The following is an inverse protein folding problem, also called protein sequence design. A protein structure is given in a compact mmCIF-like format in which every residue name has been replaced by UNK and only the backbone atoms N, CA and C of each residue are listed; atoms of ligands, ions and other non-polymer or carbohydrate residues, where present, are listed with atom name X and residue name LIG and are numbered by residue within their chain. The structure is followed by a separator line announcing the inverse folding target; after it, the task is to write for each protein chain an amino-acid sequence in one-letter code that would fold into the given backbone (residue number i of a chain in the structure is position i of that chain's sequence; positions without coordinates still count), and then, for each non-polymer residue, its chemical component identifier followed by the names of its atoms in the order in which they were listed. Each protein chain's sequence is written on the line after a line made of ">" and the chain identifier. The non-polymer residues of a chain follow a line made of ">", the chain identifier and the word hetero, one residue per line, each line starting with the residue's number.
data_IF_517209900089
#
_entry.id   IF_517209900089
#
_cell.length_a   1.000
_cell.length_b   1.000
_cell.length_c   1.000
_cell.angle_alpha   90.00
_cell.angle_beta   90.00
_cell.angle_gamma   90.00
#
_symmetry.space_group_name_H-M   'P 1'
#
loop_
_entity.id
_entity.type
_entity.pdbx_description
1 polymer ?
#
# COMPACT_ATOMS: atom_id res chain seq x y z
N UNK A 1 -8.17 -22.42 16.10
CA UNK A 1 -8.50 -21.36 15.25
C UNK A 1 -6.75 -21.11 14.39
N UNK A 2 -7.33 -22.43 12.94
CA UNK A 2 -5.74 -22.18 12.68
C UNK A 2 -5.47 -21.64 11.31
N UNK A 3 -6.31 -20.33 11.11
CA UNK A 3 -6.49 -20.36 8.96
C UNK A 3 -6.97 -18.48 9.27
N UNK A 4 -6.63 -17.92 10.35
CA UNK A 4 -6.91 -16.33 10.58
C UNK A 4 -5.96 -15.76 9.74
N UNK A 5 -4.82 -16.15 9.57
CA UNK A 5 -3.56 -15.56 8.94
C UNK A 5 -3.41 -15.22 7.47
N UNK A 6 -4.38 -16.72 7.18
CA UNK A 6 -4.50 -17.39 5.87
C UNK A 6 -5.58 -16.37 4.95
N UNK A 7 -6.65 -16.65 5.62
CA UNK A 7 -7.29 -15.94 5.17
C UNK A 7 -7.28 -14.13 5.03
N UNK A 8 -6.66 -13.61 5.94
CA UNK A 8 -5.95 -12.35 5.96
C UNK A 8 -5.25 -12.35 4.65
N UNK A 9 -4.30 -12.91 4.60
CA UNK A 9 -3.43 -12.59 3.14
C UNK A 9 -3.95 -13.18 1.95
N UNK A 10 -4.78 -14.17 2.05
CA UNK A 10 -5.83 -14.13 0.56
C UNK A 10 -6.62 -12.87 -0.27
N UNK A 11 -7.42 -12.58 1.83
CA UNK A 11 -8.25 -11.17 1.26
C UNK A 11 -7.18 -10.06 0.22
N UNK A 12 -5.68 -10.17 1.36
CA UNK A 12 -5.12 -9.07 0.49
C UNK A 12 -4.38 -9.61 -0.63
N UNK A 13 -3.93 -10.23 -1.33
CA UNK A 13 -3.90 -10.87 -2.44
C UNK A 13 -5.21 -10.94 -3.62
N UNK A 14 -6.33 -10.73 -3.00
CA UNK A 14 -7.26 -10.54 -3.62
C UNK A 14 -7.91 -8.97 -4.32
N UNK A 15 -7.61 -8.04 -3.11
CA UNK A 15 -7.42 -6.87 -3.05
C UNK A 15 -6.17 -6.39 -3.99
N UNK A 16 -4.99 -6.54 -4.15
CA UNK A 16 -3.71 -6.13 -4.53
C UNK A 16 -4.10 -6.43 -6.45
N UNK A 17 -4.87 -8.10 -6.68
CA UNK A 17 -5.24 -8.33 -7.97
C UNK A 17 -6.48 -7.45 -8.48
N UNK A 18 -7.15 -6.92 -7.43
CA UNK A 18 -8.43 -6.14 -7.92
C UNK A 18 -7.83 -4.91 -8.41
N UNK A 19 -6.68 -4.15 -7.52
CA UNK A 19 -5.73 -3.24 -7.71
C UNK A 19 -5.28 -3.02 -9.22
N UNK A 20 -4.14 -4.14 -9.45
CA UNK A 20 -4.12 -4.27 -10.97
C UNK A 20 -4.79 -4.53 -11.83
N UNK A 21 -6.03 -4.76 -12.03
CA UNK A 21 -7.19 -5.00 -12.97
C UNK A 21 -7.22 -3.51 -13.02
N UNK A 22 -7.41 -2.66 -11.79
CA UNK A 22 -7.73 -1.00 -12.43
C UNK A 22 -6.64 -0.27 -12.61
N UNK A 23 -5.64 -0.66 -13.18
CA UNK A 23 -4.32 -0.24 -13.36
C UNK A 23 -4.77 -0.32 -14.68
N UNK A 24 -4.73 -1.75 -15.48
CA UNK A 24 -4.59 -2.27 -16.67
C UNK A 24 -5.83 -1.60 -17.55
N UNK A 25 -7.03 -1.64 -16.55
CA UNK A 25 -8.15 -0.61 -17.19
C UNK A 25 -7.89 0.85 -17.15
N UNK A 26 -7.04 1.58 -16.51
CA UNK A 26 -6.55 2.93 -16.64
C UNK A 26 -5.83 2.86 -17.61
N UNK A 27 -4.89 2.46 -17.85
CA UNK A 27 -3.99 2.31 -18.99
C UNK A 27 -4.81 1.94 -20.51
N UNK A 28 -6.09 1.31 -20.30
CA UNK A 28 -6.98 1.23 -21.62
C UNK A 28 -7.60 2.09 -21.80
N UNK A 29 -7.86 3.29 -21.03
CA UNK A 29 -8.37 4.53 -20.99
C UNK A 29 -7.29 5.97 -21.31
N UNK A 30 -5.90 5.49 -21.68
CA UNK A 30 -5.11 6.32 -22.12
C UNK A 30 -4.30 6.79 -21.01
N UNK A 31 -4.52 6.34 -19.72
CA UNK A 31 -3.51 6.64 -18.43
C UNK A 31 -2.27 6.38 -18.71
N UNK A 32 -0.96 6.80 -18.95
CA UNK A 32 0.27 6.50 -19.50
C UNK A 32 0.27 7.73 -20.85
N UNK A 33 -0.08 8.17 -21.28
CA UNK A 33 -0.04 9.28 -22.46
C UNK A 33 0.00 10.64 -22.51
N UNK A 34 0.87 11.46 -23.00
CA UNK A 34 0.96 12.44 -22.78
C UNK A 34 -0.36 13.06 -23.11
N UNK A 35 -1.31 14.47 -22.35
CA UNK A 35 -2.43 14.83 -21.94
C UNK A 35 -2.85 15.14 -23.29
N UNK A 36 -2.01 15.71 -24.66
CA UNK A 36 -3.12 16.25 -25.83
C UNK A 36 -3.90 15.01 -26.61
N UNK A 37 -2.96 13.62 -26.18
CA UNK A 37 -3.62 12.66 -27.26
C UNK A 37 -4.27 11.72 -26.41
N UNK A 38 -5.21 12.39 -25.50
CA UNK A 38 -6.48 11.92 -24.38
C UNK A 38 -7.74 12.80 -24.97
N UNK A 39 -8.61 12.32 -25.00
CA UNK A 39 -10.44 12.77 -24.90
C UNK A 39 -10.71 12.91 -23.49
N UNK A 40 -11.56 13.93 -23.29
CA UNK A 40 -11.55 14.52 -22.05
C UNK A 40 -12.94 12.95 -21.58
N UNK A 41 -13.28 12.48 -22.76
CA UNK A 41 -14.24 11.38 -21.64
C UNK A 41 -13.10 10.18 -21.59
N UNK A 42 -12.03 9.94 -22.24
CA UNK A 42 -11.38 8.64 -21.59
C UNK A 42 -11.01 9.10 -20.50
N UNK A 43 -10.82 10.39 -19.89
CA UNK A 43 -10.06 10.86 -18.95
C UNK A 43 -10.69 11.08 -17.72
N UNK A 44 -11.80 10.66 -18.21
CA UNK A 44 -13.29 10.64 -16.68
C UNK A 44 -13.36 9.55 -16.49
N UNK A 45 -13.47 8.38 -17.53
CA UNK A 45 -13.64 7.19 -17.24
C UNK A 45 -12.41 6.54 -16.26
N UNK A 46 -10.83 7.02 -16.65
CA UNK A 46 -9.67 6.89 -16.13
C UNK A 46 -9.88 7.46 -14.79
N UNK A 47 -10.50 8.55 -14.68
CA UNK A 47 -10.25 9.01 -13.13
C UNK A 47 -11.38 8.02 -12.36
N UNK A 48 -12.92 7.85 -12.59
CA UNK A 48 -13.69 7.21 -11.74
C UNK A 48 -12.63 5.57 -11.81
N UNK A 49 -12.26 4.79 -12.53
CA UNK A 49 -11.09 4.15 -12.05
C UNK A 49 -10.37 4.21 -11.16
N UNK A 50 -9.26 5.30 -10.98
CA UNK A 50 -8.56 5.80 -10.24
C UNK A 50 -9.01 5.65 -8.88
N UNK A 51 -10.09 6.32 -8.53
CA UNK A 51 -10.88 6.57 -7.71
C UNK A 51 -11.29 5.38 -6.78
N UNK A 52 -11.47 4.13 -7.63
CA UNK A 52 -11.85 2.74 -7.13
C UNK A 52 -10.63 2.32 -6.76
N UNK A 53 -9.36 2.75 -7.39
CA UNK A 53 -8.12 1.40 -7.13
C UNK A 53 -7.63 2.90 -5.72
N UNK A 54 -7.66 3.81 -5.30
CA UNK A 54 -7.46 4.93 -4.35
C UNK A 54 -8.12 3.87 -3.22
N UNK A 55 -9.21 2.96 -3.02
CA UNK A 55 -9.63 2.59 -1.66
C UNK A 55 -8.81 1.28 -1.81
N UNK A 56 -8.14 0.45 -2.64
CA UNK A 56 -7.71 -0.63 -2.83
C UNK A 56 -5.79 -0.80 -2.14
N UNK A 57 -5.53 1.12 -2.16
CA UNK A 57 -3.85 0.74 -2.29
C UNK A 57 -3.19 0.71 -0.80
N UNK A 58 -3.98 1.26 0.47
CA UNK A 58 -3.32 1.20 1.86
C UNK A 58 -3.83 -0.20 1.94
N UNK A 59 -5.17 -0.70 2.00
CA UNK A 59 -5.76 -2.23 2.47
C UNK A 59 -4.71 -3.21 1.50
N UNK A 60 -3.82 -3.23 0.66
CA UNK A 60 -3.43 -4.05 -0.09
C UNK A 60 -2.05 -4.15 0.28
N UNK A 61 -1.39 -3.24 0.92
CA UNK A 61 -0.24 -3.09 1.52
C UNK A 61 0.19 -3.04 2.85
N UNK A 62 -1.24 -2.81 3.93
CA UNK A 62 -1.35 -3.53 4.98
C UNK A 62 -1.62 -4.36 5.82
N UNK A 63 -2.98 -5.10 4.61
CA UNK A 63 -3.39 -6.50 5.26
C UNK A 63 -1.96 -7.78 4.87
N UNK A 64 -1.43 -7.52 4.33
CA UNK A 64 0.16 -8.95 4.56
C UNK A 64 0.84 -8.81 5.92
N UNK A 65 0.98 -7.29 6.04
CA UNK A 65 1.85 -7.15 6.92
C UNK A 65 0.83 -7.72 8.18
N UNK A 66 -0.16 -6.98 8.55
CA UNK A 66 -1.04 -7.58 9.42
C UNK A 66 -1.45 -9.48 9.43
N UNK A 67 -1.12 -10.38 8.67
CA UNK A 67 -0.70 -11.35 8.75
C UNK A 67 -0.05 -11.90 8.84
N UNK A 68 1.54 -11.59 8.75
CA UNK A 68 2.68 -11.64 9.38
C UNK A 68 2.66 -10.82 10.84
N UNK A 69 1.81 -10.08 11.06
CA UNK A 69 1.97 -9.66 12.83
C UNK A 69 1.19 -10.62 13.12
N UNK A 70 -0.16 -11.29 12.93
CA UNK A 70 -0.82 -12.79 13.52
C UNK A 70 0.10 -13.86 13.39
N UNK A 71 0.70 -14.11 12.55
CA UNK A 71 1.72 -15.10 12.39
C UNK A 71 2.80 -15.27 13.40
N UNK A 72 3.61 -13.85 13.83
CA UNK A 72 4.25 -13.96 14.81
C UNK A 72 4.14 -13.99 15.96
N UNK A 73 2.80 -13.27 16.61
CA UNK A 73 2.06 -13.38 17.59
C UNK A 73 1.94 -14.92 18.56
N UNK A 74 1.59 -15.82 16.96
CA UNK A 74 1.53 -17.52 17.32
C UNK A 74 2.65 -18.08 17.41
N UNK A 75 3.66 -17.78 16.37
CA UNK A 75 5.05 -18.36 16.36
C UNK A 75 5.85 -18.31 17.75
N UNK A 76 5.74 -17.24 18.19
CA UNK A 76 6.68 -16.80 19.09
C UNK A 76 5.70 -16.16 20.32
N UNK A 77 4.72 -17.02 21.09
CA UNK A 77 4.02 -17.09 22.11
C UNK A 77 5.03 -16.56 23.51
N UNK A 78 6.27 -17.04 23.64
CA UNK A 78 7.19 -17.02 24.56
C UNK A 78 7.26 -15.28 24.92
N UNK A 79 7.84 -14.76 23.25
CA UNK A 79 8.43 -13.16 23.77
C UNK A 79 6.93 -11.94 23.56
N UNK A 80 7.38 -11.91 25.35
CA UNK A 80 6.16 -11.26 25.45
C UNK A 80 6.19 -9.46 25.06
N UNK A 81 7.36 -8.92 24.80
CA UNK A 81 7.79 -7.73 24.63
C UNK A 81 7.23 -7.51 23.18
N UNK A 82 8.13 -8.38 22.22
CA UNK A 82 7.64 -8.70 21.03
C UNK A 82 6.16 -8.51 20.51
N UNK A 83 5.64 -9.61 21.45
CA UNK A 83 4.05 -9.88 20.93
C UNK A 83 3.21 -8.45 21.34
N UNK A 84 3.81 -7.25 22.04
CA UNK A 84 3.03 -6.14 22.50
C UNK A 84 3.48 -5.36 21.68
N UNK A 85 4.37 -5.17 21.08
CA UNK A 85 4.99 -4.56 19.83
C UNK A 85 3.99 -4.85 19.04
N UNK A 86 4.06 -6.04 18.42
CA UNK A 86 3.34 -6.69 16.89
C UNK A 86 2.13 -6.37 17.42
N UNK A 87 1.55 -6.93 18.39
CA UNK A 87 0.23 -6.49 18.29
C UNK A 87 -0.18 -5.03 17.97
N UNK A 88 0.32 -4.07 18.45
CA UNK A 88 0.35 -2.62 18.58
C UNK A 88 0.20 -2.04 17.15
N UNK A 89 1.65 -2.09 16.51
CA UNK A 89 1.40 -1.99 15.15
C UNK A 89 0.71 -2.90 14.05
N UNK A 90 0.47 -4.35 14.26
CA UNK A 90 -1.02 -5.09 13.82
C UNK A 90 -2.28 -4.06 13.50
N UNK A 91 -2.64 -3.64 15.56
CA UNK A 91 -3.35 -2.56 15.54
C UNK A 91 -3.27 -1.43 14.31
N UNK A 92 -2.61 -0.74 14.15
CA UNK A 92 -1.94 0.47 13.70
C UNK A 92 -2.24 -0.01 12.36
N UNK A 93 -2.04 -0.73 11.66
CA UNK A 93 -2.26 -1.07 10.68
C UNK A 93 -3.38 -1.00 9.67
N UNK A 94 -4.42 -1.83 10.82
CA UNK A 94 -5.58 -2.02 10.26
C UNK A 94 -6.65 -1.03 10.35
N UNK A 95 -6.11 -0.24 11.41
CA UNK A 95 -6.92 1.53 11.61
C UNK A 95 -6.78 2.40 10.70
N UNK A 96 -5.28 2.15 10.23
CA UNK A 96 -4.59 3.34 8.84
C UNK A 96 -5.43 2.58 8.26
N UNK A 97 -5.73 1.31 7.75
CA UNK A 97 -6.15 0.86 6.45
C UNK A 97 -8.00 1.26 6.45
N UNK A 98 -8.76 1.47 7.71
CA UNK A 98 -10.19 1.69 7.60
C UNK A 98 -10.32 3.34 7.60
N UNK A 99 -9.35 4.19 8.18
CA UNK A 99 -9.30 5.31 8.09
C UNK A 99 -9.43 5.93 6.60
N UNK A 100 -8.31 4.91 6.09
CA UNK A 100 -8.28 5.80 4.02
C UNK A 100 -9.06 5.61 3.75
N UNK A 101 -10.15 3.92 4.07
CA UNK A 101 -10.92 3.66 3.12
C UNK A 101 -12.18 4.39 3.43
N UNK A 102 -12.21 5.39 4.44
CA UNK A 102 -13.35 6.34 4.95
C UNK A 102 -13.65 7.90 4.40
N UNK A 103 -11.59 8.14 4.41
CA UNK A 103 -11.26 9.28 3.81
C UNK A 103 -11.45 9.42 2.42
N UNK A 104 -10.95 8.10 1.54
CA UNK A 104 -11.06 7.96 0.10
C UNK A 104 -12.51 8.22 -0.38
N UNK A 105 -13.26 7.94 0.61
CA UNK A 105 -15.03 7.87 0.49
C UNK A 105 -15.07 9.32 0.53
N UNK A 106 -15.08 10.11 1.34
CA UNK A 106 -15.01 11.40 1.66
C UNK A 106 -14.09 12.55 0.90
N UNK A 107 -13.23 12.20 0.42
CA UNK A 107 -12.16 13.23 -0.36
C UNK A 107 -12.68 14.06 -1.34
N UNK A 108 -14.09 13.87 -2.03
CA UNK A 108 -14.67 15.34 -2.56
C UNK A 108 -15.83 15.67 -2.22
N UNK A 109 -16.45 16.79 -1.85
CA UNK A 109 -17.87 16.69 -1.21
C UNK A 109 -18.14 17.65 -3.06
N UNK A 110 -19.36 17.53 -3.80
CA UNK A 110 -19.88 15.87 -3.96
C UNK A 110 -18.67 14.86 -4.43
N UNK A 111 -18.96 13.69 -4.54
CA UNK A 111 -17.64 12.58 -4.85
C UNK A 111 -17.51 12.86 -6.59
N UNK A 112 -18.80 12.91 -6.70
CA UNK A 112 -18.44 13.10 -8.71
C UNK A 112 -17.20 14.40 -9.38
N UNK A 113 -16.94 14.95 -8.26
CA UNK A 113 -16.14 16.34 -8.52
C UNK A 113 -14.64 15.73 -8.64
N UNK A 114 -14.51 14.81 -8.06
CA UNK A 114 -13.34 13.72 -8.28
C UNK A 114 -12.90 13.43 -9.57
N UNK A 115 -13.76 12.98 -10.44
CA UNK A 115 -14.22 12.68 -12.11
C UNK A 115 -14.22 13.78 -12.79
N UNK A 116 -15.46 14.80 -12.42
CA UNK A 116 -15.42 15.99 -13.61
C UNK A 116 -15.05 17.09 -13.23
N UNK A 117 -14.31 17.48 -12.45
CA UNK A 117 -13.66 18.82 -12.04
C UNK A 117 -12.26 18.57 -11.89
N UNK A 118 -11.60 17.68 -11.73
CA UNK A 118 -10.41 16.92 -11.86
C UNK A 118 -9.47 17.20 -10.25
N UNK A 119 -10.35 17.30 -9.45
CA UNK A 119 -9.84 17.79 -7.49
C UNK A 119 -9.62 18.73 -7.64
N UNK A 120 -10.45 20.07 -7.70
CA UNK A 120 -10.67 21.28 -7.46
C UNK A 120 -10.06 21.34 -6.19
N UNK A 121 -8.97 22.05 -5.53
CA UNK A 121 -8.60 22.38 -4.19
C UNK A 121 -9.69 23.07 -3.29
N UNK A 122 -11.18 23.77 -3.91
CA UNK A 122 -12.37 23.74 -2.98
C UNK A 122 -12.93 23.33 -2.14
N UNK A 123 -12.89 22.02 -3.20
CA UNK A 123 -14.23 20.79 -3.36
C UNK A 123 -13.64 19.59 -2.62
N UNK A 124 -12.77 19.27 -2.46
CA UNK A 124 -11.57 18.12 -2.19
C UNK A 124 -10.22 18.30 -1.60
N UNK A 125 -10.47 17.45 -0.16
CA UNK A 125 -9.56 17.02 0.46
C UNK A 125 -8.55 17.63 -0.39
N UNK A 126 -6.71 17.97 0.39
CA UNK A 126 -5.35 17.71 0.01
C UNK A 126 -5.62 16.02 0.11
N UNK A 127 -5.31 15.52 -1.19
CA UNK A 127 -5.74 13.97 -1.67
C UNK A 127 -4.22 13.44 -0.72
N UNK A 128 -3.40 14.11 -0.49
CA UNK A 128 -1.58 14.27 -0.42
C UNK A 128 -1.82 13.90 1.34
N UNK A 129 -2.24 14.56 2.17
CA UNK A 129 -2.17 14.68 3.53
C UNK A 129 -2.20 13.29 4.57
N UNK A 130 -3.28 12.91 4.38
CA UNK A 130 -3.99 11.21 4.88
C UNK A 130 -2.75 10.36 4.15
N UNK A 131 -2.51 10.08 2.96
CA UNK A 131 -1.80 9.24 2.59
C UNK A 131 -0.42 9.35 2.62
N UNK A 132 0.37 10.19 2.75
CA UNK A 132 1.38 10.61 3.17
C UNK A 132 1.31 9.52 4.40
N UNK A 133 0.62 10.67 5.93
CA UNK A 133 0.66 9.30 6.67
C UNK A 133 0.60 7.96 6.87
N UNK A 134 -0.86 7.52 5.94
CA UNK A 134 -0.58 6.25 5.65
C UNK A 134 0.53 5.13 5.09
N UNK A 135 1.62 6.14 4.40
CA UNK A 135 2.59 5.65 4.06
C UNK A 135 3.61 5.73 4.78
N UNK A 136 4.15 6.72 5.54
CA UNK A 136 5.26 6.60 6.54
C UNK A 136 4.98 5.56 7.81
N UNK A 137 3.12 5.23 8.34
CA UNK A 137 2.98 4.18 8.58
C UNK A 137 3.41 3.05 8.53
N UNK A 138 2.57 2.39 7.16
CA UNK A 138 3.03 1.36 6.71
C UNK A 138 5.02 1.09 6.41
N UNK A 139 5.74 2.29 6.30
CA UNK A 139 6.92 2.20 6.19
C UNK A 139 7.53 2.08 7.24
N UNK A 140 6.93 2.39 8.41
CA UNK A 140 7.04 2.38 9.69
C UNK A 140 7.04 0.98 10.34
N UNK A 141 5.88 0.18 10.13
CA UNK A 141 5.60 -0.62 9.89
C UNK A 141 6.55 -1.86 10.21
N UNK A 142 7.23 -1.81 8.43
CA UNK A 142 8.07 -2.66 8.02
C UNK A 142 9.42 -2.09 8.79
N UNK A 143 10.11 -1.56 8.86
CA UNK A 143 11.24 -1.51 10.40
C UNK A 143 10.84 -2.00 11.63
N UNK A 144 9.91 -1.87 12.10
CA UNK A 144 9.91 -2.35 13.35
C UNK A 144 9.18 -4.32 13.39
N UNK A 145 8.59 -4.52 12.32
CA UNK A 145 8.29 -5.95 12.33
C UNK A 145 9.59 -6.72 12.06
N UNK A 146 10.52 -6.18 11.43
CA UNK A 146 11.86 -6.57 10.48
C UNK A 146 12.74 -6.57 11.94
N UNK A 147 12.78 -5.49 12.76
CA UNK A 147 13.46 -5.31 13.83
C UNK A 147 13.33 -5.97 15.37
N UNK A 148 12.11 -6.49 15.00
CA UNK A 148 11.53 -7.15 15.88
C UNK A 148 12.06 -8.50 15.72
N UNK A 149 10.97 -9.07 14.43
CA UNK A 149 11.15 -10.68 13.62
C UNK A 149 12.49 -11.05 13.89
N UNK A 150 13.67 -10.28 13.29
CA UNK A 150 14.77 -10.94 12.74
C UNK A 150 15.75 -11.56 13.89
N UNK A 151 16.14 -10.44 14.42
CA UNK A 151 16.88 -11.40 16.10
C UNK A 151 16.79 -12.44 16.56
N UNK A 152 15.27 -12.62 16.62
CA UNK A 152 14.38 -13.86 16.78
C UNK A 152 14.67 -15.04 16.22
N UNK A 153 14.56 -15.02 14.61
CA UNK A 153 14.82 -15.72 13.76
C UNK A 153 16.22 -16.11 14.00
N UNK A 154 17.29 -15.31 14.07
CA UNK A 154 18.45 -15.27 14.42
C UNK A 154 19.01 -15.95 15.13
N UNK A 155 18.65 -16.11 16.47
CA UNK A 155 18.54 -16.88 17.64
C UNK A 155 18.13 -18.04 17.87
N UNK A 156 17.11 -18.70 16.75
CA UNK A 156 16.39 -20.35 16.62
C UNK A 156 17.32 -21.10 15.78
N UNK A 157 17.24 -22.43 16.82
CA UNK A 157 17.82 -23.12 16.18
C UNK A 157 17.03 -23.72 14.97
N UNK A 158 17.36 -23.47 14.19
CA UNK A 158 16.85 -23.85 12.93
C UNK A 158 17.54 -24.86 11.74
N UNK A 159 17.18 -25.44 10.72
CA UNK A 159 18.12 -26.65 9.84
C UNK A 159 18.23 -25.01 8.74
N UNK A 160 19.78 -25.10 8.08
CA UNK A 160 20.21 -24.18 7.24
C UNK A 160 19.89 -23.72 6.19
N UNK A 161 18.42 -24.69 5.80
CA UNK A 161 17.48 -24.52 4.54
C UNK A 161 16.36 -23.50 5.03
N UNK A 162 15.86 -23.73 6.32
CA UNK A 162 14.45 -23.21 6.76
C UNK A 162 15.34 -21.96 7.34
N UNK A 163 16.59 -21.74 8.04
CA UNK A 163 17.27 -20.64 8.21
C UNK A 163 17.13 -19.43 7.42
N UNK A 164 17.76 -20.40 6.17
CA UNK A 164 17.93 -19.04 4.77
C UNK A 164 16.25 -18.75 4.12
N UNK A 165 15.69 -19.65 3.99
CA UNK A 165 14.27 -19.34 3.72
C UNK A 165 13.69 -18.17 4.56
N UNK A 166 14.00 -17.96 5.68
CA UNK A 166 13.16 -17.06 6.93
C UNK A 166 14.29 -15.47 6.67
N UNK A 167 15.43 -16.11 6.42
CA UNK A 167 16.26 -14.82 6.08
C UNK A 167 16.18 -13.92 4.73
N UNK A 168 15.29 -14.73 3.63
CA UNK A 168 15.24 -14.59 2.09
C UNK A 168 13.60 -13.59 2.53
N UNK A 169 12.72 -14.06 3.27
CA UNK A 169 11.34 -13.58 3.43
C UNK A 169 11.72 -12.31 4.64
N UNK A 170 12.54 -12.06 5.49
CA UNK A 170 12.58 -10.81 5.98
C UNK A 170 13.74 -9.93 5.15
N UNK A 171 14.55 -10.08 4.34
CA UNK A 171 15.06 -9.46 3.15
C UNK A 171 14.11 -9.14 2.14
N UNK A 172 12.99 -9.43 1.78
CA UNK A 172 11.88 -8.93 1.14
C UNK A 172 11.03 -8.11 1.67
N UNK A 173 10.97 -7.89 3.14
CA UNK A 173 10.29 -7.41 4.02
C UNK A 173 11.28 -5.75 4.10
N UNK A 174 12.51 -5.71 3.62
CA UNK A 174 13.34 -4.31 3.14
C UNK A 174 12.84 -3.90 2.07
N UNK A 175 12.97 -4.64 1.24
CA UNK A 175 12.67 -4.30 -0.44
C UNK A 175 11.20 -3.63 -0.38
N UNK A 176 10.12 -4.70 0.34
CA UNK A 176 9.02 -3.21 0.15
C UNK A 176 9.25 -2.15 1.17
N UNK A 177 9.43 -1.94 1.97
CA UNK A 177 10.09 -0.67 2.76
C UNK A 177 10.49 0.53 2.08
N UNK A 178 11.73 -0.12 1.03
CA UNK A 178 12.09 0.80 0.11
C UNK A 178 11.30 1.42 -0.99
N UNK A 179 10.72 0.25 -1.44
CA UNK A 179 9.44 0.62 -2.75
C UNK A 179 8.19 1.46 -1.81
N UNK A 180 8.62 1.21 -0.61
CA UNK A 180 7.09 2.42 -0.32
C UNK A 180 7.88 3.25 -0.05
N UNK A 181 9.04 3.98 0.22
CA UNK A 181 10.00 5.49 0.30
C UNK A 181 10.11 5.95 -0.98
N UNK A 182 10.48 4.41 -2.43
CA UNK A 182 9.91 5.64 -3.29
C UNK A 182 9.17 5.71 -3.82
N UNK A 183 7.79 5.30 -3.41
CA UNK A 183 6.60 5.25 -4.12
C UNK A 183 6.33 6.69 -3.17
N UNK A 184 6.69 7.37 -1.94
CA UNK A 184 6.48 8.29 -1.15
C UNK A 184 7.28 9.73 -1.78
N UNK A 185 8.35 9.28 -2.52
CA UNK A 185 9.93 10.53 -2.84
C UNK A 185 8.86 10.64 -4.15
N UNK A 186 8.86 9.52 -4.88
CA UNK A 186 7.99 10.12 -6.46
C UNK A 186 6.69 10.69 -6.09
N UNK A 187 6.22 10.74 -5.33
CA UNK A 187 4.64 11.73 -5.03
C UNK A 187 5.02 12.92 -4.73
N UNK A 188 5.85 12.92 -3.91
CA UNK A 188 6.67 14.36 -3.44
C UNK A 188 6.98 15.16 -4.42
N UNK A 189 7.68 14.90 -5.55
CA UNK A 189 8.56 15.41 -6.53
C UNK A 189 7.30 15.37 -7.68
N UNK A 190 5.83 14.84 -7.95
CA UNK A 190 4.60 15.15 -8.28
C UNK A 190 3.93 16.19 -7.83
N UNK A 191 3.81 16.41 -6.78
CA UNK A 191 3.18 17.31 -5.93
C UNK A 191 3.84 18.41 -6.25
N UNK A 192 4.96 19.11 -6.18
CA UNK A 192 5.91 20.12 -6.86
C UNK A 192 6.54 20.19 -8.02
N UNK A 193 6.11 19.53 -9.01
CA UNK A 193 6.27 20.06 -10.40
C UNK A 193 5.38 21.29 -10.87
N UNK A 194 5.89 22.05 -11.18
CA UNK A 194 5.13 23.39 -11.86
C UNK A 194 4.44 22.98 -13.37
N UNK A 195 5.45 21.95 -14.29
CA UNK A 195 4.78 21.31 -15.81
C UNK A 195 4.36 20.14 -15.87
N UNK A 196 3.31 19.65 -14.75
CA UNK A 196 3.17 18.88 -14.33
C UNK A 196 2.05 18.12 -15.70
N UNK A 197 2.49 17.00 -16.40
CA UNK A 197 1.42 16.10 -17.28
C UNK A 197 0.41 14.86 -16.14
N UNK A 198 0.20 15.29 -15.53
CA UNK A 198 -0.29 14.07 -14.77
C UNK A 198 -0.92 12.43 -14.96
N UNK A 199 -1.14 12.69 -16.08
CA UNK A 199 -1.07 11.40 -17.05
C UNK A 199 0.37 10.33 -16.99
N UNK A 200 1.30 11.25 -17.14
CA UNK A 200 2.64 10.51 -17.31
C UNK A 200 3.20 10.27 -15.91
N UNK A 201 3.47 11.63 -15.26
CA UNK A 201 4.16 11.57 -13.64
C UNK A 201 3.46 10.02 -12.94
N UNK A 202 2.12 9.93 -13.19
CA UNK A 202 1.47 9.13 -12.14
C UNK A 202 1.52 7.20 -12.49
N UNK A 203 2.41 7.60 -14.01
CA UNK A 203 2.73 6.26 -14.28
C UNK A 203 4.16 5.55 -13.12
N UNK A 204 5.04 6.14 -12.50
CA UNK A 204 6.03 6.31 -11.74
C UNK A 204 5.39 5.74 -10.28
N UNK A 205 5.03 6.40 -10.02
CA UNK A 205 4.34 6.65 -8.52
C UNK A 205 3.22 4.77 -8.56
N UNK A 206 2.79 4.83 -9.87
CA UNK A 206 2.18 3.40 -10.07
C UNK A 206 2.56 2.25 -10.28
N UNK A 207 3.73 2.12 -10.72
CA UNK A 207 5.11 1.21 -10.80
C UNK A 207 5.51 0.98 -9.26
N UNK A 208 6.04 1.58 -8.54
CA UNK A 208 6.33 1.52 -7.24
C UNK A 208 5.27 1.05 -6.18
N UNK A 209 3.70 1.10 -6.01
CA UNK A 209 3.17 1.22 -5.65
C UNK A 209 2.63 -0.27 -6.04
N UNK A 210 3.14 -1.08 -7.61
CA UNK A 210 3.19 -2.29 -7.48
C UNK A 210 4.18 -3.19 -6.94
N UNK A 211 5.07 -2.48 -7.00
CA UNK A 211 6.75 -3.51 -6.49
C UNK A 211 6.30 -3.54 -4.88
N UNK A 212 5.63 -2.46 -4.24
CA UNK A 212 5.30 -2.55 -2.79
C UNK A 212 4.38 -3.83 -2.16
N UNK A 213 3.14 -3.06 -3.22
CA UNK A 213 1.95 -4.65 -3.11
C UNK A 213 2.56 -5.60 -3.13
N UNK A 214 2.98 -6.41 -4.19
CA UNK A 214 3.28 -7.48 -4.65
C UNK A 214 4.50 -8.24 -3.39
N UNK A 215 5.73 -7.51 -3.27
CA UNK A 215 6.84 -7.45 -2.30
C UNK A 215 5.72 -7.86 -0.88
N UNK A 216 5.11 -7.21 -0.30
CA UNK A 216 4.27 -7.14 0.69
C UNK A 216 3.76 -8.76 1.13
N UNK A 217 3.29 -9.08 -0.13
CA UNK A 217 2.35 -10.24 -0.43
C UNK A 217 3.13 -11.46 -0.30
N UNK A 218 4.31 -11.60 -0.50
CA UNK A 218 5.44 -12.48 -0.66
C UNK A 218 5.93 -13.25 0.26
#
# INVERSE_FOLDING_TARGET
>A
MWYLEDYVLILAWLIATGWTCCQYAQVAYGSGRHTPASTKEEAVEAQKISYVALFMILPAVCLPKASICLTYIRIFSNDKVGRYVIQAVGLLLVLASCVHVVESGLVCTPTYVYWTEFRPQDKCLADFAWFYVGGCISISADFIIIGVVLPRIIGLHLNRREKLALICIVCLGFFAAAAGIARMARLAITLQSPDLDPNWDQYDVSIWTAAEIYTCVI
#
